data_IF_388723528948
#
_entry.id   IF_388723528948
#
_cell.length_a   1.000
_cell.length_b   1.000
_cell.length_c   1.000
_cell.angle_alpha   90.00
_cell.angle_beta   90.00
_cell.angle_gamma   90.00
#
_symmetry.space_group_name_H-M   'P 1'
#
loop_
_entity.id
_entity.type
_entity.pdbx_description
1 polymer ?
#
# COMPACT_ATOMS: atom_id res chain seq x y z
N UNK A 1 -33.78 -50.77 6.26
CA UNK A 1 -33.08 -50.30 6.91
C UNK A 1 -31.30 -50.22 6.09
N UNK A 2 -32.08 -50.67 4.33
CA UNK A 2 -31.14 -50.89 3.27
C UNK A 2 -30.69 -49.51 2.75
N UNK A 3 -32.16 -48.08 2.34
CA UNK A 3 -31.60 -47.08 2.12
C UNK A 3 -30.71 -45.80 2.96
N UNK A 4 -30.78 -46.58 3.96
CA UNK A 4 -30.25 -45.19 4.75
C UNK A 4 -28.74 -45.07 4.79
N UNK A 5 -28.06 -46.53 4.59
CA UNK A 5 -26.42 -46.41 4.09
C UNK A 5 -26.08 -45.53 3.15
N UNK A 6 -26.94 -46.05 1.92
CA UNK A 6 -26.43 -45.24 0.84
C UNK A 6 -26.77 -43.74 0.70
N UNK A 7 -27.71 -43.13 1.99
CA UNK A 7 -28.01 -41.56 1.77
C UNK A 7 -26.97 -41.17 2.81
N UNK A 8 -26.96 -42.14 3.87
CA UNK A 8 -25.75 -41.67 4.75
C UNK A 8 -24.18 -41.27 3.74
N UNK A 9 -23.88 -42.38 2.92
CA UNK A 9 -22.78 -42.68 2.76
C UNK A 9 -22.52 -41.49 1.37
N UNK A 10 -23.89 -40.74 0.41
CA UNK A 10 -23.68 -39.77 -0.22
C UNK A 10 -23.67 -38.61 0.35
N UNK A 11 -24.12 -38.35 1.57
CA UNK A 11 -23.61 -37.53 2.02
C UNK A 11 -23.03 -37.24 2.67
N UNK A 12 -21.57 -38.42 3.41
CA UNK A 12 -20.49 -37.99 3.61
C UNK A 12 -19.41 -37.70 2.68
N UNK A 13 -19.74 -38.63 1.42
CA UNK A 13 -19.22 -38.24 0.02
C UNK A 13 -19.16 -37.27 -0.27
N UNK A 14 -20.48 -36.50 -0.27
CA UNK A 14 -20.58 -34.99 -1.22
C UNK A 14 -19.61 -33.58 -0.21
N UNK A 15 -20.08 -33.99 1.33
CA UNK A 15 -19.31 -33.70 2.52
C UNK A 15 -18.10 -33.37 2.31
N UNK A 16 -17.11 -34.63 2.21
CA UNK A 16 -15.71 -34.50 2.05
C UNK A 16 -15.38 -33.98 0.89
N UNK A 17 -15.97 -34.19 -0.38
CA UNK A 17 -15.32 -33.57 -1.63
C UNK A 17 -15.44 -31.69 -1.49
N UNK A 18 -16.61 -31.65 -0.83
CA UNK A 18 -16.94 -30.11 -0.36
C UNK A 18 -15.77 -29.44 0.23
N UNK A 19 -15.47 -29.99 1.63
CA UNK A 19 -14.44 -29.56 2.15
C UNK A 19 -13.15 -29.76 1.79
N UNK A 20 -12.84 -30.36 0.98
CA UNK A 20 -11.61 -30.62 0.10
C UNK A 20 -11.26 -29.24 -0.34
N UNK A 21 -12.20 -29.31 -1.36
CA UNK A 21 -12.32 -28.15 -2.42
C UNK A 21 -12.42 -26.87 -1.66
N UNK A 22 -13.14 -26.27 -0.43
CA UNK A 22 -13.54 -25.32 0.37
C UNK A 22 -11.86 -25.17 0.67
N UNK A 23 -11.07 -25.93 1.10
CA UNK A 23 -9.50 -26.21 2.10
C UNK A 23 -8.69 -25.93 0.80
N UNK A 24 -9.03 -25.91 -0.08
CA UNK A 24 -8.30 -25.65 -1.81
C UNK A 24 -8.96 -24.20 -1.84
N UNK A 25 -9.69 -23.73 -1.83
CA UNK A 25 -10.42 -22.31 -2.48
C UNK A 25 -9.70 -21.55 -1.75
N UNK A 26 -9.57 -21.62 0.02
CA UNK A 26 -9.03 -20.49 0.72
C UNK A 26 -7.62 -20.23 0.69
N UNK A 27 -6.87 -20.90 -0.28
CA UNK A 27 -5.66 -20.99 -0.82
C UNK A 27 -5.14 -19.70 -2.10
N UNK A 28 -6.44 -19.76 -2.61
CA UNK A 28 -7.19 -18.29 -3.80
C UNK A 28 -7.52 -17.37 -3.04
N UNK A 29 -8.12 -17.07 -1.83
CA UNK A 29 -8.45 -16.01 -1.78
C UNK A 29 -6.97 -14.95 -0.92
N UNK A 30 -6.18 -15.27 -1.55
CA UNK A 30 -5.11 -14.19 -1.29
C UNK A 30 -5.26 -13.01 -2.18
N UNK A 31 -5.73 -12.07 -1.97
CA UNK A 31 -5.96 -10.94 -2.50
C UNK A 31 -4.39 -10.57 -2.22
N UNK A 32 -3.08 -10.34 -3.05
CA UNK A 32 -1.80 -9.86 -3.07
C UNK A 32 -2.15 -8.64 -2.95
N UNK A 33 -2.56 -8.27 -2.04
CA UNK A 33 -2.97 -7.09 -1.10
C UNK A 33 -1.46 -7.14 0.13
N UNK A 34 -0.79 -6.90 0.00
CA UNK A 34 0.69 -6.21 0.50
C UNK A 34 0.01 -5.49 1.60
N UNK A 35 -0.07 -6.20 2.76
CA UNK A 35 -0.48 -5.43 4.00
C UNK A 35 0.35 -4.50 4.79
N UNK A 36 0.57 -3.48 3.94
CA UNK A 36 1.68 -2.44 4.25
C UNK A 36 0.27 -1.72 4.70
N UNK A 37 -0.32 -1.62 6.10
CA UNK A 37 -1.27 -1.08 7.17
C UNK A 37 -0.44 0.47 7.19
N UNK A 38 -0.14 1.54 6.74
CA UNK A 38 -0.18 2.96 6.77
C UNK A 38 -1.26 3.26 5.87
N UNK A 39 -2.26 4.59 6.77
CA UNK A 39 -2.88 5.41 6.30
C UNK A 39 -3.00 5.52 4.96
N UNK A 40 -5.00 5.40 4.60
CA UNK A 40 -5.24 6.86 3.82
C UNK A 40 -5.54 7.04 2.27
N UNK A 41 -6.44 6.75 1.75
CA UNK A 41 -7.17 7.24 1.04
C UNK A 41 -6.87 6.41 -0.70
N UNK A 42 -7.21 6.47 -1.63
CA UNK A 42 -7.56 6.01 -2.80
C UNK A 42 -7.32 7.19 -3.81
N UNK A 43 -5.78 7.89 -3.18
CA UNK A 43 -4.94 9.00 -4.48
C UNK A 43 -4.32 7.21 -4.80
N UNK A 44 -3.88 7.30 -6.15
CA UNK A 44 -2.90 6.64 -6.47
C UNK A 44 -0.98 7.53 -6.25
N UNK A 45 -0.83 6.96 -5.11
CA UNK A 45 -0.19 7.92 -4.52
C UNK A 45 1.14 7.55 -5.94
N UNK A 46 1.64 8.26 -6.58
CA UNK A 46 3.08 8.25 -7.35
C UNK A 46 3.76 8.02 -6.48
N UNK A 47 4.75 7.04 -6.80
CA UNK A 47 5.61 6.57 -5.64
C UNK A 47 6.97 7.24 -5.43
N UNK A 48 6.49 8.94 -5.11
CA UNK A 48 7.87 9.88 -4.97
C UNK A 48 8.45 9.11 -3.26
N UNK A 49 9.83 8.68 -3.84
CA UNK A 49 10.88 8.50 -2.59
C UNK A 49 11.27 9.98 -2.45
N UNK A 50 11.27 9.75 -1.26
CA UNK A 50 11.42 11.42 -0.19
C UNK A 50 12.55 11.16 0.69
N UNK A 51 13.57 12.09 0.73
CA UNK A 51 14.70 12.13 1.35
C UNK A 51 14.01 12.39 3.04
N UNK A 52 14.97 11.29 3.69
CA UNK A 52 14.54 11.10 5.01
C UNK A 52 14.52 12.42 6.08
N UNK A 53 16.03 13.09 5.39
CA UNK A 53 15.97 14.56 6.33
C UNK A 53 14.78 15.24 5.95
N UNK A 54 14.18 15.26 4.90
CA UNK A 54 12.51 16.08 4.64
C UNK A 54 11.75 15.74 5.44
N UNK A 55 11.66 14.44 6.31
CA UNK A 55 10.72 14.04 7.05
C UNK A 55 10.66 14.72 8.86
N UNK A 56 9.80 14.86 9.23
CA UNK A 56 9.31 15.04 10.57
C UNK A 56 9.55 13.11 11.59
N UNK A 57 9.77 13.80 12.85
CA UNK A 57 9.76 12.03 13.38
C UNK A 57 8.50 11.66 13.38
N UNK A 58 7.22 11.80 13.18
CA UNK A 58 5.80 11.47 12.38
C UNK A 58 6.14 10.62 11.32
N UNK A 59 6.99 11.25 10.15
CA UNK A 59 7.09 10.58 9.25
C UNK A 59 6.20 11.71 8.13
N UNK A 60 5.86 13.03 8.46
CA UNK A 60 5.15 13.78 7.60
C UNK A 60 6.25 14.90 6.86
N UNK A 61 5.94 15.63 6.05
CA UNK A 61 7.10 16.16 5.17
C UNK A 61 7.13 17.37 6.46
N UNK A 62 8.65 17.81 6.78
CA UNK A 62 8.81 18.56 7.68
C UNK A 62 8.83 19.92 7.46
N UNK A 63 7.99 21.01 8.52
CA UNK A 63 8.16 22.43 8.51
C UNK A 63 9.33 23.32 9.24
N UNK A 64 10.45 22.09 9.20
CA UNK A 64 11.60 22.71 10.30
C UNK A 64 12.79 23.96 9.05
N UNK A 65 13.04 24.43 9.81
CA UNK A 65 14.23 25.21 8.97
C UNK A 65 15.32 24.28 8.82
N UNK A 66 15.28 23.70 7.59
CA UNK A 66 17.00 23.20 7.43
C UNK A 66 18.42 24.05 7.16
N UNK A 67 18.93 23.42 7.50
CA UNK A 67 20.42 24.34 7.36
C UNK A 67 20.70 24.33 5.79
N UNK A 68 21.05 25.32 5.29
CA UNK A 68 21.41 25.05 3.97
C UNK A 68 23.12 25.85 3.51
N UNK A 69 23.72 25.09 3.14
CA UNK A 69 25.13 25.88 3.15
C UNK A 69 24.93 26.08 1.25
N UNK A 70 25.17 27.69 1.04
CA UNK A 70 25.21 28.35 -0.10
C UNK A 70 26.75 28.35 -0.05
N UNK A 71 27.42 27.88 -1.07
CA UNK A 71 28.62 28.43 -1.27
C UNK A 71 28.81 29.71 -2.57
N UNK A 72 29.21 30.41 -1.85
CA UNK A 72 29.07 32.08 -2.45
C UNK A 72 30.19 31.51 -3.91
N UNK A 73 29.89 31.10 -4.75
CA UNK A 73 30.53 31.20 -6.50
C UNK A 73 30.79 32.66 -6.77
N UNK A 74 31.53 33.15 -6.92
CA UNK A 74 32.03 34.66 -7.45
C UNK A 74 31.54 34.40 -8.70
N UNK A 75 30.33 34.12 -9.08
CA UNK A 75 29.37 33.90 -10.38
C UNK A 75 27.88 34.29 -10.04
N UNK A 76 27.62 35.63 -9.46
CA UNK A 76 26.12 36.11 -9.74
C UNK A 76 25.95 35.84 -10.79
N UNK A 77 24.82 35.01 -11.42
CA UNK A 77 24.04 36.19 -12.88
C UNK A 77 23.15 34.96 -12.87
N UNK A 78 21.86 35.41 -12.25
CA UNK A 78 20.72 35.30 -12.78
C UNK A 78 19.81 33.70 -12.39
N UNK A 79 19.30 33.53 -10.91
CA UNK A 79 18.06 32.71 -10.90
C UNK A 79 16.97 33.80 -10.61
N UNK A 80 16.75 34.61 -11.56
CA UNK A 80 15.21 35.59 -11.27
C UNK A 80 14.16 35.12 -10.66
N UNK A 81 13.92 35.63 -9.78
CA UNK A 81 12.48 35.81 -9.01
C UNK A 81 11.59 35.31 -10.55
N UNK A 82 11.04 33.90 -10.65
CA UNK A 82 9.94 33.72 -11.71
C UNK A 82 8.54 34.20 -10.67
N UNK A 83 7.92 35.01 -10.35
CA UNK A 83 6.74 35.57 -11.02
C UNK A 83 5.56 35.68 -9.67
N UNK A 84 5.59 36.57 -9.25
CA UNK A 84 4.54 37.24 -8.06
C UNK A 84 2.91 37.24 -9.15
N UNK A 85 2.47 36.93 -8.38
CA UNK A 85 1.09 37.19 -9.07
C UNK A 85 0.92 38.27 -10.24
N UNK A 86 -0.56 37.85 -10.90
CA UNK A 86 -1.49 38.67 -11.78
C UNK A 86 -2.67 38.34 -11.59
N UNK A 87 -3.33 39.31 -11.05
CA UNK A 87 -4.51 39.27 -11.21
C UNK A 87 -5.19 40.33 -10.79
#
# INVERSE_FOLDING_TARGET
MTILFPIIYSAALTYLVWKAFKVMSNGWNIPRVEKNRYGTSNFKQKKYTVHPELLDKAGNITEEELLTVRFSNDNDSTLEEKGSTTD
#
